data_IF_554361643131
#
_entry.id   IF_554361643131
#
_cell.length_a   1.000
_cell.length_b   1.000
_cell.length_c   1.000
_cell.angle_alpha   90.00
_cell.angle_beta   90.00
_cell.angle_gamma   90.00
#
_symmetry.space_group_name_H-M   'P 1'
#
loop_
_entity.id
_entity.type
_entity.pdbx_description
1 polymer ?
#
# COMPACT_ATOMS: atom_id res chain seq x y z
N UNK A 1 6.73 -9.25 -20.35
CA UNK A 1 6.48 -8.03 -19.91
C UNK A 1 5.43 -6.54 -20.17
N UNK A 2 5.68 -6.12 -21.00
CA UNK A 2 5.00 -5.00 -21.52
C UNK A 2 3.95 -5.05 -21.97
N UNK A 3 3.00 -6.43 -21.80
CA UNK A 3 1.25 -6.45 -21.90
C UNK A 3 1.14 -6.55 -20.84
N UNK A 4 1.96 -7.31 -19.90
CA UNK A 4 1.13 -7.16 -18.21
C UNK A 4 1.16 -5.77 -17.25
N UNK A 5 2.36 -5.33 -18.00
CA UNK A 5 2.64 -3.49 -17.33
C UNK A 5 1.01 -2.80 -17.53
N UNK A 6 1.52 -3.03 -18.95
CA UNK A 6 -0.03 -1.96 -19.21
C UNK A 6 -1.37 -2.56 -19.19
N UNK A 7 -1.75 -4.19 -18.75
CA UNK A 7 -3.03 -4.15 -18.23
C UNK A 7 -3.05 -3.60 -16.51
N UNK A 8 -1.81 -3.48 -16.07
CA UNK A 8 -1.59 -3.22 -14.30
C UNK A 8 -1.95 -2.02 -13.98
N UNK A 9 -1.17 -1.12 -15.29
CA UNK A 9 -1.31 0.34 -15.30
C UNK A 9 -2.94 0.52 -15.36
N UNK A 10 -3.57 -0.24 -16.43
CA UNK A 10 -5.14 0.45 -16.58
C UNK A 10 -5.75 -0.15 -15.76
N UNK A 11 -5.54 -0.92 -14.51
CA UNK A 11 -6.32 -1.99 -13.58
C UNK A 11 -6.16 -0.57 -12.35
N UNK A 12 -5.12 0.29 -12.51
CA UNK A 12 -5.43 1.14 -10.70
C UNK A 12 -6.25 2.12 -10.80
N UNK A 13 -6.23 2.85 -11.00
CA UNK A 13 -7.77 3.82 -11.69
C UNK A 13 -8.90 3.08 -10.79
N UNK A 14 -9.20 1.60 -11.52
CA UNK A 14 -10.32 0.91 -10.81
C UNK A 14 -10.21 0.03 -9.70
N UNK A 15 -8.96 0.13 -8.92
CA UNK A 15 -8.36 -1.06 -7.73
C UNK A 15 -8.86 0.57 -7.03
N UNK A 16 -8.21 1.94 -6.95
CA UNK A 16 -7.87 2.77 -6.13
C UNK A 16 -9.67 3.23 -5.91
N UNK A 17 -10.57 3.37 -7.06
CA UNK A 17 -12.20 3.43 -6.75
C UNK A 17 -12.39 2.26 -6.18
N UNK A 18 -11.97 0.86 -5.84
CA UNK A 18 -13.07 0.05 -5.36
C UNK A 18 -12.16 0.10 -3.99
N UNK A 19 -11.36 0.55 -3.58
CA UNK A 19 -10.40 1.21 -2.05
C UNK A 19 -11.31 2.05 -1.35
N UNK A 20 -11.37 3.22 -2.36
CA UNK A 20 -12.25 4.49 -1.83
C UNK A 20 -13.35 4.15 -1.30
N UNK A 21 -14.47 3.30 -1.55
CA UNK A 21 -15.53 3.34 -0.61
C UNK A 21 -15.73 2.45 0.30
N UNK A 22 -14.84 2.13 0.93
CA UNK A 22 -14.66 1.45 2.14
C UNK A 22 -14.18 2.71 3.54
N UNK A 23 -15.05 2.42 4.23
CA UNK A 23 -15.35 4.04 4.94
C UNK A 23 -13.72 4.38 5.68
N UNK A 24 -12.87 4.98 5.86
CA UNK A 24 -11.97 5.37 6.37
C UNK A 24 -12.15 4.01 7.77
N UNK A 25 -10.45 3.76 7.95
CA UNK A 25 -10.25 3.05 9.09
C UNK A 25 -10.02 3.45 10.32
N UNK A 26 -9.90 3.07 11.42
CA UNK A 26 -9.46 3.89 12.86
C UNK A 26 -8.80 4.38 12.97
N UNK A 27 -7.06 3.91 11.75
CA UNK A 27 -6.33 4.72 11.37
C UNK A 27 -6.30 6.56 11.02
N UNK A 28 -7.08 6.53 10.22
CA UNK A 28 -7.77 7.65 9.81
C UNK A 28 -8.39 8.53 10.35
N UNK A 29 -9.22 7.88 11.65
CA UNK A 29 -9.76 8.81 13.02
C UNK A 29 -8.33 9.50 13.67
N UNK A 30 -7.50 8.03 13.99
CA UNK A 30 -6.22 8.69 15.28
C UNK A 30 -5.35 9.83 14.54
N UNK A 31 -5.16 9.71 12.91
CA UNK A 31 -4.53 10.38 11.77
C UNK A 31 -5.19 12.12 12.37
N UNK A 32 -6.43 11.96 12.06
CA UNK A 32 -7.56 13.04 12.54
C UNK A 32 -6.89 13.96 13.21
N UNK A 33 -6.81 13.42 14.92
CA UNK A 33 -6.63 13.59 15.97
C UNK A 33 -5.23 14.63 16.15
N UNK A 34 -4.26 13.60 15.67
CA UNK A 34 -2.79 13.74 16.24
C UNK A 34 -2.48 15.32 14.95
N UNK A 35 -3.47 15.33 13.72
CA UNK A 35 -2.75 15.94 13.01
C UNK A 35 -3.23 17.69 13.20
N UNK A 36 -4.61 17.47 13.51
CA UNK A 36 -5.19 18.85 14.90
C UNK A 36 -4.52 18.72 15.99
N UNK A 37 -3.98 18.22 16.76
CA UNK A 37 -3.02 18.49 17.56
C UNK A 37 -1.72 19.32 17.22
N UNK A 38 -1.24 18.61 16.35
CA UNK A 38 -0.05 19.07 15.19
C UNK A 38 -0.24 20.16 15.07
N UNK A 39 -1.23 20.43 14.21
CA UNK A 39 -1.80 22.16 13.78
C UNK A 39 -1.64 22.97 14.66
N UNK A 40 -2.22 23.05 15.84
CA UNK A 40 -2.65 23.91 17.11
C UNK A 40 -1.68 23.94 17.40
N UNK A 41 -0.32 23.11 17.64
CA UNK A 41 0.94 23.19 18.21
C UNK A 41 2.01 24.34 17.21
N UNK A 42 1.56 23.98 16.06
CA UNK A 42 2.17 24.69 14.56
C UNK A 42 1.85 26.07 14.91
N UNK A 43 0.41 26.48 14.84
CA UNK A 43 -0.12 27.54 14.36
C UNK A 43 0.29 28.62 15.59
N UNK A 44 0.76 28.11 17.04
CA UNK A 44 1.01 29.00 17.85
C UNK A 44 2.32 29.37 17.72
N UNK A 45 3.53 28.32 17.58
CA UNK A 45 4.58 28.95 17.06
C UNK A 45 4.99 30.01 15.64
N UNK A 46 3.97 29.52 14.53
CA UNK A 46 4.15 30.56 13.71
C UNK A 46 3.54 31.94 14.23
N UNK A 47 2.59 31.76 14.80
CA UNK A 47 1.53 32.96 15.75
C UNK A 47 2.88 33.67 16.61
N UNK A 48 3.96 33.20 17.52
CA UNK A 48 5.18 34.15 18.19
C UNK A 48 5.78 34.53 16.91
N UNK A 49 6.07 33.58 15.87
CA UNK A 49 7.31 34.01 14.74
C UNK A 49 6.66 34.98 14.39
N UNK A 50 5.51 35.92 14.18
CA UNK A 50 4.95 36.91 13.45
C UNK A 50 5.30 37.76 14.37
N UNK A 51 5.10 37.89 15.78
CA UNK A 51 5.18 38.77 16.55
C UNK A 51 6.71 39.30 16.35
N UNK A 52 7.88 38.57 16.96
CA UNK A 52 9.16 38.41 16.87
C UNK A 52 9.85 36.92 16.52
N UNK A 53 10.23 37.41 15.43
CA UNK A 53 11.34 36.24 14.40
C UNK A 53 12.69 36.08 15.26
N UNK A 54 13.24 37.22 16.48
CA UNK A 54 14.73 36.63 16.85
C UNK A 54 13.84 35.49 18.04
N UNK A 55 12.50 34.92 18.31
CA UNK A 55 11.92 34.57 19.20
C UNK A 55 12.42 33.24 18.95
N UNK A 56 12.16 32.74 17.55
CA UNK A 56 12.76 31.19 17.01
C UNK A 56 13.86 31.01 16.67
N UNK A 57 14.84 31.63 16.83
CA UNK A 57 16.21 31.77 16.77
C UNK A 57 16.96 31.93 18.13
N UNK A 58 16.79 32.71 19.15
CA UNK A 58 17.26 32.99 20.64
C UNK A 58 16.51 32.04 21.43
N UNK A 59 15.15 31.99 21.73
CA UNK A 59 14.85 31.43 22.85
C UNK A 59 15.36 29.35 22.39
N UNK A 60 16.06 29.09 23.49
CA UNK A 60 15.88 27.64 23.76
C UNK A 60 15.28 27.33 24.66
N UNK A 61 14.02 25.83 24.07
CA UNK A 61 13.38 25.26 25.63
C UNK A 61 13.57 23.79 25.49
N UNK A 62 14.32 24.12 26.31
CA UNK A 62 14.63 22.82 26.44
C UNK A 62 15.97 22.23 26.17
N UNK A 63 16.49 22.72 25.70
CA UNK A 63 17.92 22.76 24.77
C UNK A 63 18.10 22.81 23.63
N UNK A 64 17.07 23.17 22.89
CA UNK A 64 16.88 23.19 21.24
C UNK A 64 15.94 24.43 20.93
N UNK A 65 16.57 25.39 19.65
CA UNK A 65 16.21 26.36 19.15
C UNK A 65 14.11 26.08 19.58
N UNK A 66 13.22 27.11 18.99
CA UNK A 66 11.99 27.21 18.98
C UNK A 66 11.62 26.80 17.31
N UNK A 67 12.49 27.09 16.25
CA UNK A 67 12.71 26.24 15.35
C UNK A 67 12.94 25.01 14.75
N UNK A 68 13.85 24.34 15.34
CA UNK A 68 13.46 22.83 15.91
C UNK A 68 12.05 21.96 16.19
N UNK A 69 10.91 22.62 17.33
CA UNK A 69 10.02 22.64 17.11
C UNK A 69 8.63 22.95 16.72
N UNK A 70 9.06 23.98 15.41
CA UNK A 70 8.44 23.89 14.35
C UNK A 70 8.58 23.34 13.05
N UNK A 71 10.02 22.74 12.76
CA UNK A 71 10.03 21.81 11.89
C UNK A 71 9.88 20.39 12.28
N UNK A 72 9.65 19.88 13.43
CA UNK A 72 9.43 18.95 13.61
C UNK A 72 7.47 18.61 14.09
N UNK A 73 6.75 19.89 14.43
CA UNK A 73 5.62 19.83 14.47
C UNK A 73 5.03 19.87 13.39
N UNK A 74 5.71 20.00 12.10
CA UNK A 74 5.12 20.67 10.71
C UNK A 74 5.01 19.56 10.16
N UNK A 75 6.49 18.70 10.13
CA UNK A 75 6.71 17.38 9.90
C UNK A 75 5.39 16.34 10.04
N UNK A 76 5.22 16.68 11.36
CA UNK A 76 4.03 15.53 11.74
C UNK A 76 2.63 15.46 11.33
N UNK A 77 2.47 17.16 11.40
CA UNK A 77 1.02 17.68 10.73
C UNK A 77 1.09 16.86 9.42
N UNK A 78 2.10 17.58 8.07
CA UNK A 78 2.18 16.81 7.05
C UNK A 78 1.70 15.32 6.65
N UNK A 79 2.46 14.69 7.58
CA UNK A 79 2.68 13.08 7.77
C UNK A 79 1.41 12.75 7.79
N UNK A 80 0.88 13.24 9.04
CA UNK A 80 -0.81 12.90 9.93
C UNK A 80 -1.64 13.05 8.69
N UNK A 81 -1.22 14.02 8.30
CA UNK A 81 -2.34 14.47 6.78
C UNK A 81 -2.38 13.83 5.84
N UNK A 82 -1.19 12.78 5.40
CA UNK A 82 -1.32 12.02 4.04
C UNK A 82 -2.51 10.95 4.42
N UNK A 83 -2.59 10.62 5.85
CA UNK A 83 -3.12 9.49 6.34
C UNK A 83 -4.84 9.55 6.52
N UNK A 84 -5.10 10.97 6.39
CA UNK A 84 -6.22 11.60 7.03
C UNK A 84 -7.30 11.45 5.77
N UNK A 85 -6.16 12.49 4.51
CA UNK A 85 -6.85 12.67 2.85
C UNK A 85 -7.66 11.55 2.44
N UNK A 86 -8.44 11.00 2.81
CA UNK A 86 -9.30 10.05 2.48
C UNK A 86 -10.18 10.51 2.14
N UNK A 87 -10.47 10.52 0.41
CA UNK A 87 -11.63 11.35 -0.57
C UNK A 87 -12.76 11.54 0.49
N UNK A 88 -13.28 12.72 0.39
CA UNK A 88 -14.93 13.30 0.74
C UNK A 88 -15.70 12.35 1.18
N UNK A 89 -16.27 11.76 2.17
CA UNK A 89 -17.34 11.09 2.30
C UNK A 89 -18.07 10.66 1.64
N UNK A 90 -18.80 12.00 0.85
CA UNK A 90 -20.32 12.10 0.32
C UNK A 90 -20.55 12.10 -0.37
N UNK A 91 -19.19 11.98 -1.86
CA UNK A 91 -19.41 11.63 -3.26
C UNK A 91 -19.54 10.23 -3.78
N UNK A 92 -19.49 9.13 -2.79
CA UNK A 92 -18.47 7.77 -3.19
C UNK A 92 -19.55 6.86 -2.72
N UNK A 93 -20.42 7.10 -1.97
CA UNK A 93 -22.07 6.23 -1.27
C UNK A 93 -22.77 5.86 -2.35
N UNK A 94 -23.09 6.24 -3.30
CA UNK A 94 -24.00 5.52 -4.37
C UNK A 94 -23.51 4.73 -5.43
N UNK A 95 -22.28 4.34 -5.52
CA UNK A 95 -21.95 3.34 -6.65
C UNK A 95 -21.67 1.99 -6.14
N UNK A 96 -22.56 0.80 -7.24
CA UNK A 96 -21.64 -0.61 -6.53
C UNK A 96 -20.56 -0.91 -6.68
N UNK A 97 -19.96 -1.39 -6.03
CA UNK A 97 -18.85 -2.07 -5.53
C UNK A 97 -18.28 -3.11 -5.96
N UNK A 98 -19.48 -3.90 -6.77
CA UNK A 98 -19.26 -4.60 -7.91
C UNK A 98 -19.05 -4.53 -9.06
N UNK A 99 -19.69 -3.44 -9.39
CA UNK A 99 -19.15 -2.69 -11.13
C UNK A 99 -17.45 -2.13 -11.21
N UNK A 100 -17.44 -1.89 -10.22
CA UNK A 100 -15.97 -1.37 -10.26
C UNK A 100 -14.91 -2.84 -9.89
N UNK A 101 -15.05 -3.95 -9.55
CA UNK A 101 -14.47 -5.19 -9.02
C UNK A 101 -14.91 -5.92 -10.56
N UNK A 102 -15.97 -5.56 -11.36
CA UNK A 102 -15.83 -6.00 -12.52
C UNK A 102 -14.92 -5.17 -13.49
N UNK A 103 -15.33 -4.15 -13.71
CA UNK A 103 -13.90 -3.14 -14.22
C UNK A 103 -12.41 -3.64 -13.97
N UNK A 104 -12.42 -3.39 -13.07
CA UNK A 104 -11.00 -4.20 -12.77
C UNK A 104 -10.28 -5.56 -13.22
N UNK A 105 -11.52 -6.74 -12.94
CA UNK A 105 -11.39 -7.71 -13.39
C UNK A 105 -11.29 -7.91 -14.87
N UNK A 106 -12.02 -7.40 -15.29
CA UNK A 106 -11.34 -7.13 -16.74
C UNK A 106 -10.46 -6.60 -17.59
N UNK A 107 -9.58 -6.22 -17.00
CA UNK A 107 -8.24 -5.38 -16.84
C UNK A 107 -7.22 -6.89 -16.43
N UNK A 108 -7.65 -7.27 -14.98
CA UNK A 108 -6.48 -8.21 -14.64
C UNK A 108 -6.77 -9.55 -14.71
N UNK A 109 -7.96 -10.08 -15.27
CA UNK A 109 -8.55 -11.63 -15.27
C UNK A 109 -8.55 -12.24 -14.06
N UNK A 110 -8.57 -11.81 -12.95
CA UNK A 110 -8.71 -12.46 -11.61
C UNK A 110 -9.64 -11.58 -10.95
N UNK A 111 -10.97 -13.44 -10.71
CA UNK A 111 -11.73 -13.06 -10.07
C UNK A 111 -12.31 -13.88 -9.17
N UNK A 112 -11.83 -14.53 -8.04
CA UNK A 112 -12.56 -15.49 -7.67
C UNK A 112 -13.83 -15.56 -7.29
N UNK A 113 -14.05 -16.43 -7.57
CA UNK A 113 -15.87 -17.34 -7.44
C UNK A 113 -16.36 -16.56 -5.73
N UNK A 114 -15.61 -16.55 -4.58
CA UNK A 114 -16.07 -16.26 -3.63
C UNK A 114 -16.28 -14.93 -3.80
N UNK A 115 -15.73 -14.20 -4.56
CA UNK A 115 -16.18 -12.11 -4.52
C UNK A 115 -17.28 -12.26 -5.08
N UNK A 116 -17.78 -12.73 -6.08
CA UNK A 116 -19.45 -12.44 -6.31
C UNK A 116 -20.72 -12.13 -5.28
N UNK A 117 -21.36 -11.31 -5.82
CA UNK A 117 -22.26 -10.72 -4.89
C UNK A 117 -21.56 -10.17 -3.56
N UNK A 118 -20.28 -10.33 -3.19
CA UNK A 118 -19.64 -9.99 -1.74
C UNK A 118 -18.95 -9.13 -2.24
N UNK A 119 -18.64 -8.07 -3.08
CA UNK A 119 -17.62 -7.24 -3.14
C UNK A 119 -18.13 -6.08 -2.03
N UNK A 120 -18.84 -5.65 -1.64
CA UNK A 120 -18.90 -4.41 -0.39
C UNK A 120 -18.37 -5.31 1.26
N UNK A 121 -17.63 -6.47 1.55
CA UNK A 121 -17.45 -7.33 2.47
C UNK A 121 -16.15 -7.05 2.73
N UNK A 122 -15.26 -6.30 4.25
CA UNK A 122 -14.21 -6.18 3.98
C UNK A 122 -13.21 -7.99 4.28
N UNK A 123 -13.70 -8.63 3.99
CA UNK A 123 -13.30 -9.76 4.10
C UNK A 123 -12.44 -9.87 2.45
N UNK A 124 -13.59 -9.70 1.10
CA UNK A 124 -13.10 -9.64 0.02
C UNK A 124 -11.61 -8.45 -0.33
N UNK A 125 -12.29 -7.15 0.37
CA UNK A 125 -11.70 -5.95 0.75
C UNK A 125 -9.86 -6.56 0.84
N UNK A 126 -9.75 -7.32 2.31
CA UNK A 126 -8.49 -7.96 2.54
C UNK A 126 -7.73 -8.66 2.15
N UNK A 127 -8.31 -9.84 0.92
CA UNK A 127 -8.00 -10.30 0.51
C UNK A 127 -7.67 -9.61 -0.97
N UNK A 128 -8.23 -8.79 -1.27
CA UNK A 128 -8.07 -7.94 -2.52
C UNK A 128 -6.66 -6.62 -2.23
N UNK A 129 -6.46 -6.55 -0.76
CA UNK A 129 -5.44 -5.56 -0.47
C UNK A 129 -4.36 -6.59 -0.26
N UNK A 130 -4.72 -7.54 -0.31
CA UNK A 130 -3.29 -8.87 -0.21
C UNK A 130 -2.31 -9.03 -1.77
N UNK A 131 -3.54 -8.66 -2.24
CA UNK A 131 -3.22 -8.37 -4.12
C UNK A 131 -2.31 -7.45 -4.21
N UNK A 132 -2.89 -6.47 -3.85
CA UNK A 132 -2.25 -4.55 -3.64
C UNK A 132 -2.28 -4.00 -2.59
N UNK A 133 -0.97 -4.62 -1.95
CA UNK A 133 -0.83 -4.02 -0.79
C UNK A 133 -0.18 -2.47 -0.56
N UNK A 134 -0.31 -1.98 -0.08
CA UNK A 134 -0.20 -0.50 0.46
C UNK A 134 1.54 -0.04 0.56
N UNK A 135 1.84 0.82 -0.45
CA UNK A 135 3.26 1.08 -0.49
C UNK A 135 4.35 1.13 0.46
N UNK A 136 3.37 1.38 1.35
CA UNK A 136 4.10 1.39 2.76
C UNK A 136 4.93 0.06 3.33
N UNK A 137 3.67 -0.87 3.04
CA UNK A 137 4.09 -2.10 3.63
C UNK A 137 5.48 -2.97 2.74
N UNK A 138 5.08 -2.51 1.41
CA UNK A 138 5.69 -2.90 0.14
C UNK A 138 7.27 -2.19 0.74
N UNK A 139 7.61 -1.61 0.95
CA UNK A 139 8.65 -1.15 1.24
C UNK A 139 9.27 -1.82 2.43
N UNK A 140 8.38 -1.97 3.70
CA UNK A 140 8.63 -3.01 4.77
C UNK A 140 9.24 -3.59 4.37
N UNK A 141 8.25 -4.58 3.26
CA UNK A 141 8.68 -5.80 2.92
C UNK A 141 10.37 -6.10 2.23
N UNK A 142 10.40 -4.73 1.29
CA UNK A 142 11.47 -4.65 0.62
C UNK A 142 12.94 -5.27 1.82
N UNK A 143 12.68 -4.14 2.94
CA UNK A 143 14.04 -4.15 4.45
C UNK A 143 13.31 -5.75 4.65
N UNK A 144 12.93 -6.12 5.07
CA UNK A 144 12.71 -7.39 5.71
C UNK A 144 13.28 -8.79 4.61
N UNK A 145 12.93 -8.35 3.18
CA UNK A 145 13.67 -9.30 1.75
C UNK A 145 14.88 -9.32 2.19
N UNK A 146 15.57 -8.17 2.60
CA UNK A 146 16.75 -8.64 2.18
C UNK A 146 17.80 -9.00 3.64
N UNK A 147 17.06 -9.22 4.38
CA UNK A 147 17.15 -9.88 6.06
C UNK A 147 16.84 -11.12 6.08
N UNK A 148 15.69 -11.62 5.15
CA UNK A 148 15.36 -12.89 5.12
C UNK A 148 15.79 -13.96 3.98
N UNK A 149 15.82 -13.34 2.72
CA UNK A 149 16.49 -13.55 1.90
C UNK A 149 17.73 -14.85 2.28
N UNK A 150 18.97 -14.71 2.84
CA UNK A 150 19.51 -15.34 3.48
C UNK A 150 19.10 -16.66 3.98
N UNK A 151 18.39 -16.20 4.81
CA UNK A 151 17.50 -17.84 5.84
C UNK A 151 16.43 -18.31 4.66
N UNK A 152 16.03 -18.02 3.82
CA UNK A 152 15.31 -18.38 3.14
C UNK A 152 16.11 -19.49 1.89
N UNK A 153 17.02 -18.95 1.28
CA UNK A 153 18.34 -19.26 0.69
C UNK A 153 18.58 -20.77 1.27
N UNK A 154 19.59 -20.16 2.46
CA UNK A 154 20.47 -21.20 3.28
C UNK A 154 19.33 -22.45 3.77
N UNK A 155 18.31 -21.83 4.59
CA UNK A 155 17.63 -23.21 5.52
C UNK A 155 16.13 -23.61 4.89
N UNK A 156 15.14 -22.44 4.03
CA UNK A 156 14.02 -23.01 3.68
C UNK A 156 14.01 -24.08 2.47
N UNK A 157 15.02 -22.98 1.57
CA UNK A 157 15.07 -23.57 0.06
C UNK A 157 15.09 -24.87 -0.10
N UNK A 158 16.43 -25.43 0.79
CA UNK A 158 17.38 -26.94 0.57
C UNK A 158 16.12 -27.88 1.13
N UNK A 159 15.25 -27.95 2.30
CA UNK A 159 14.77 -28.28 2.58
C UNK A 159 13.04 -28.68 1.81
N UNK A 160 13.26 -27.90 0.57
CA UNK A 160 12.00 -27.99 -0.36
C UNK A 160 12.75 -28.28 -1.64
N UNK A 161 13.79 -28.67 -1.44
CA UNK A 161 14.75 -29.14 -3.23
C UNK A 161 13.99 -30.28 -3.63
N UNK A 162 13.75 -31.42 -2.92
CA UNK A 162 13.24 -32.21 -3.57
C UNK A 162 11.41 -32.42 -4.13
N UNK A 163 10.73 -31.54 -3.54
CA UNK A 163 9.72 -31.26 -4.18
C UNK A 163 9.96 -30.11 -5.45
N UNK A 164 10.30 -29.27 -5.10
CA UNK A 164 10.98 -28.23 -6.59
C UNK A 164 11.59 -29.58 -8.03
N UNK A 165 12.31 -30.28 -7.61
CA UNK A 165 13.16 -31.33 -8.13
C UNK A 165 11.93 -32.52 -8.53
N UNK A 166 11.14 -32.60 -8.19
CA UNK A 166 10.15 -33.57 -8.57
C UNK A 166 8.83 -32.78 -9.93
N UNK A 167 8.50 -31.80 -8.93
CA UNK A 167 7.56 -30.46 -9.99
C UNK A 167 8.13 -30.05 -11.13
N UNK A 168 9.67 -30.03 -11.39
CA UNK A 168 10.03 -29.75 -13.17
C UNK A 168 10.45 -31.15 -13.61
N UNK A 169 10.30 -31.93 -12.90
CA UNK A 169 10.67 -32.91 -13.69
C UNK A 169 9.17 -33.39 -14.30
N UNK A 170 8.05 -33.41 -13.45
CA UNK A 170 6.61 -34.18 -13.68
C UNK A 170 6.49 -32.79 -14.69
N UNK A 171 6.55 -31.64 -14.87
CA UNK A 171 6.34 -31.03 -15.39
C UNK A 171 6.69 -30.08 -16.71
N UNK A 172 7.89 -30.84 -17.02
CA UNK A 172 8.72 -30.18 -18.24
C UNK A 172 8.15 -31.21 -19.70
N UNK A 173 7.88 -30.56 -20.93
CA UNK A 173 7.55 -31.11 -21.79
C UNK A 173 8.81 -30.78 -22.81
N UNK A 174 8.94 -31.75 -23.48
CA UNK A 174 9.93 -31.34 -24.93
C UNK A 174 9.38 -30.85 -25.81
N UNK A 175 9.16 -29.58 -26.48
CA UNK A 175 8.43 -29.63 -27.97
C UNK A 175 9.74 -29.60 -29.13
N UNK A 176 9.55 -30.56 -30.26
CA UNK A 176 10.28 -30.63 -31.26
C UNK A 176 11.33 -29.19 -31.96
N UNK A 177 10.62 -28.01 -31.64
CA UNK A 177 11.02 -26.43 -32.21
C UNK A 177 11.57 -25.85 -30.75
N UNK A 178 11.26 -25.48 -30.04
CA UNK A 178 10.97 -24.91 -28.68
C UNK A 178 12.19 -25.22 -27.58
N UNK A 179 12.12 -26.49 -27.38
CA UNK A 179 13.51 -27.22 -26.18
C UNK A 179 11.83 -27.63 -25.34
N UNK A 180 12.75 -27.94 -23.67
CA UNK A 180 12.04 -28.30 -23.12
C UNK A 180 11.03 -27.08 -22.00
N UNK A 181 10.02 -27.03 -22.11
CA UNK A 181 8.73 -25.83 -21.38
C UNK A 181 8.15 -26.67 -20.40
N UNK A 182 7.94 -25.40 -19.68
CA UNK A 182 6.90 -26.14 -18.45
C UNK A 182 5.51 -26.34 -19.05
N UNK A 183 4.79 -27.54 -18.99
CA UNK A 183 3.42 -28.06 -19.30
C UNK A 183 2.38 -26.90 -19.25
N UNK A 184 2.49 -25.99 -18.27
CA UNK A 184 1.35 -24.95 -17.80
C UNK A 184 1.28 -23.92 -18.75
N UNK A 185 2.50 -23.36 -19.77
CA UNK A 185 2.76 -22.49 -20.48
C UNK A 185 2.70 -23.17 -22.21
N UNK A 186 1.98 -24.52 -22.00
CA UNK A 186 1.43 -25.08 -23.67
C UNK A 186 0.08 -24.66 -23.69
N UNK A 187 -0.37 -23.12 -24.57
CA UNK A 187 -1.04 -22.55 -24.59
C UNK A 187 -1.82 -22.64 -26.15
#
# INVERSE_FOLDING_TARGET
PHVLDARMERSYPAAERYLSRFPAGVGAIIAGGVSFCASSLMAVLIGLSLVDESLLLKTTLGGAPLLWYLTLTTFVFTFARTFTTTTSPFLVTNGDSEEAMMELSAETHYFPKTWRGRCESYDVRDEFVALYPYKGVLLLHEFLSVLLAPYILCVSLPLLARDILLFVRTHTLVLPQTGAVCRFAEF
#
